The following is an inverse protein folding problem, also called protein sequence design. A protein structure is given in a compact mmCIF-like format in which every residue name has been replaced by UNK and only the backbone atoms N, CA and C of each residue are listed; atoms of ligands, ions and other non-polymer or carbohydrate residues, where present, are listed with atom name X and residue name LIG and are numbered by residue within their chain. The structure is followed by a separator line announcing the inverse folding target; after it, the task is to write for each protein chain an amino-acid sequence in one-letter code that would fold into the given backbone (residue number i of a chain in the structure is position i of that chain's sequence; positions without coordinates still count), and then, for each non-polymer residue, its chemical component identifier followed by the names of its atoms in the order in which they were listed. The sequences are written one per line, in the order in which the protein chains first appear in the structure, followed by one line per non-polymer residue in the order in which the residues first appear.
data_IF_242921440870
#
_entry.id   IF_242921440870
#
_cell.length_a   1.000
_cell.length_b   1.000
_cell.length_c   1.000
_cell.angle_alpha   90.00
_cell.angle_beta   90.00
_cell.angle_gamma   90.00
#
_symmetry.space_group_name_H-M   'P 1'
#
loop_
_entity.id
_entity.type
_entity.pdbx_description
1 polymer ?
#
# COMPACT_ATOMS: atom_id res chain seq x y z
N UNK A 1 8.44 16.84 15.97
CA UNK A 1 8.09 15.80 14.75
C UNK A 1 7.11 16.63 13.82
N UNK A 2 7.06 15.65 13.12
CA UNK A 2 5.71 16.44 12.06
C UNK A 2 5.02 15.66 11.77
N UNK A 3 3.79 16.65 11.80
CA UNK A 3 2.53 15.86 11.03
C UNK A 3 2.31 15.25 9.55
N UNK A 4 2.43 14.29 9.56
CA UNK A 4 2.27 13.41 8.33
C UNK A 4 0.66 13.03 8.17
N UNK A 5 -0.22 13.44 7.05
CA UNK A 5 -1.12 12.96 6.53
C UNK A 5 -1.16 12.09 5.32
N UNK A 6 -1.97 11.07 5.16
CA UNK A 6 -2.12 10.22 3.92
C UNK A 6 -2.69 10.62 2.86
N UNK A 7 -2.28 9.89 1.68
CA UNK A 7 -3.49 10.41 0.48
C UNK A 7 -4.59 9.78 0.68
N UNK A 8 -5.87 10.26 -0.55
CA UNK A 8 -6.63 9.50 -0.91
C UNK A 8 -6.32 8.27 -1.55
N UNK A 9 -6.97 7.32 -1.47
CA UNK A 9 -6.79 5.93 -2.34
C UNK A 9 -6.91 5.77 -3.67
N UNK A 10 -6.14 5.34 -4.49
CA UNK A 10 -6.21 5.24 -5.95
C UNK A 10 -6.93 3.93 -6.00
N UNK A 11 -7.90 4.28 -6.42
CA UNK A 11 -8.89 3.30 -6.58
C UNK A 11 -9.11 2.90 -8.27
N UNK A 12 -9.40 1.34 -8.22
CA UNK A 12 -9.90 0.81 -9.65
C UNK A 12 -11.89 0.88 -10.13
N UNK A 13 -12.30 1.21 -10.81
CA UNK A 13 -13.14 0.95 -10.88
C UNK A 13 -14.25 -0.36 -10.83
N UNK A 14 -13.26 -1.14 -10.65
CA UNK A 14 -13.79 -2.56 -10.48
C UNK A 14 -12.91 -3.43 -9.63
N UNK A 15 -12.74 -2.61 -8.19
CA UNK A 15 -11.71 -3.22 -7.21
C UNK A 15 -11.79 -4.24 -6.63
N UNK A 16 -10.38 -5.53 -6.76
CA UNK A 16 -10.77 -6.50 -5.70
C UNK A 16 -9.66 -6.77 -4.97
N UNK A 17 -8.63 -5.93 -5.23
CA UNK A 17 -7.29 -6.54 -4.49
C UNK A 17 -7.03 -4.95 -3.47
N UNK A 18 -7.01 -5.13 -2.40
CA UNK A 18 -6.45 -3.46 -1.70
C UNK A 18 -4.75 -3.94 -1.23
N UNK A 19 -4.04 -3.19 -1.87
CA UNK A 19 -2.53 -2.67 -1.38
C UNK A 19 -1.92 -1.66 -0.23
N UNK A 20 -1.76 -2.00 0.63
CA UNK A 20 -1.31 -1.05 2.03
C UNK A 20 -0.09 -1.11 2.60
N UNK A 21 0.29 0.12 2.05
CA UNK A 21 1.76 0.63 2.43
C UNK A 21 1.44 1.03 4.33
N UNK A 22 2.35 1.86 4.92
CA UNK A 22 2.18 2.13 6.51
C UNK A 22 2.02 3.59 6.29
N UNK A 23 2.64 4.30 5.81
CA UNK A 23 2.29 5.67 5.82
C UNK A 23 3.09 6.54 4.88
N UNK A 24 2.79 7.21 3.69
CA UNK A 24 3.89 7.65 2.77
C UNK A 24 4.97 8.25 2.68
N UNK A 25 6.10 7.59 2.99
CA UNK A 25 7.38 8.39 2.96
C UNK A 25 7.67 10.01 2.63
N UNK A 26 8.52 10.63 3.30
CA UNK A 26 8.98 12.32 3.21
C UNK A 26 9.13 12.50 1.75
N UNK A 27 9.25 12.07 0.75
CA UNK A 27 9.48 11.79 -0.61
C UNK A 27 8.06 11.89 -1.10
N UNK A 28 7.44 10.78 -0.83
CA UNK A 28 6.42 10.30 -1.30
C UNK A 28 5.41 11.96 -0.64
N UNK A 29 5.46 12.34 0.48
CA UNK A 29 4.67 13.76 1.05
C UNK A 29 4.96 14.73 0.14
N UNK A 30 6.39 15.00 -0.11
CA UNK A 30 6.54 16.06 -0.77
C UNK A 30 6.20 16.41 -2.09
N UNK A 31 6.03 15.42 -2.75
CA UNK A 31 5.64 14.89 -4.39
C UNK A 31 4.31 15.00 -4.14
N UNK A 32 3.67 14.49 -2.98
CA UNK A 32 2.32 14.17 -3.39
C UNK A 32 1.49 12.92 -4.04
N UNK A 33 2.67 12.05 -3.62
CA UNK A 33 2.15 10.71 -4.85
C UNK A 33 2.81 9.67 -4.47
N UNK A 34 2.35 8.08 -3.96
CA UNK A 34 2.73 7.15 -3.67
C UNK A 34 3.96 6.68 -3.75
N UNK A 35 5.02 6.24 -2.99
CA UNK A 35 5.77 5.55 -3.47
C UNK A 35 6.94 6.60 -4.44
N UNK A 36 7.10 7.77 -4.26
CA UNK A 36 7.58 8.78 -4.98
C UNK A 36 9.40 8.37 -4.72
N UNK A 37 9.68 8.05 -3.62
CA UNK A 37 11.25 7.99 -3.84
C UNK A 37 11.95 7.12 -4.92
N UNK A 38 13.05 7.41 -5.54
CA UNK A 38 13.40 6.97 -6.88
C UNK A 38 14.01 5.76 -6.63
N UNK A 39 14.63 5.36 -5.31
CA UNK A 39 14.68 3.76 -5.00
C UNK A 39 13.67 2.58 -4.49
N UNK A 40 12.53 3.34 -4.55
CA UNK A 40 11.37 2.30 -3.71
C UNK A 40 11.47 1.31 -5.41
N UNK A 41 11.10 0.16 -5.20
CA UNK A 41 10.85 -1.08 -6.03
C UNK A 41 9.36 -1.13 -6.43
N UNK A 42 8.26 -0.32 -5.58
CA UNK A 42 6.92 -0.46 -5.77
C UNK A 42 6.25 -0.87 -7.28
N UNK A 43 6.61 0.77 -8.00
CA UNK A 43 6.27 0.77 -9.46
C UNK A 43 7.13 -0.03 -10.36
N UNK A 44 8.33 -0.05 -10.33
CA UNK A 44 8.83 -1.06 -10.96
C UNK A 44 8.21 -2.66 -10.91
N UNK A 45 8.06 -2.87 -10.03
CA UNK A 45 7.41 -4.20 -9.46
C UNK A 45 5.88 -4.40 -10.17
N UNK A 46 5.41 -3.51 -9.59
CA UNK A 46 3.97 -3.40 -10.18
C UNK A 46 3.95 -3.41 -11.96
N UNK A 47 4.89 -2.45 -13.01
CA UNK A 47 4.73 -2.08 -14.61
C UNK A 47 5.06 -3.46 -15.15
N UNK A 48 6.18 -4.40 -13.92
CA UNK A 48 6.43 -5.88 -14.77
C UNK A 48 5.39 -6.69 -14.41
N UNK A 49 5.08 -6.61 -13.12
CA UNK A 49 3.38 -7.87 -12.73
C UNK A 49 2.55 -7.72 -14.17
N UNK A 50 2.30 -6.50 -14.57
CA UNK A 50 1.25 -6.03 -15.53
C UNK A 50 1.39 -5.62 -16.94
N UNK A 51 2.61 -5.64 -16.98
CA UNK A 51 2.99 -4.96 -18.44
C UNK A 51 2.72 -3.80 -18.92
N UNK A 52 2.45 -2.49 -17.83
CA UNK A 52 1.84 -1.51 -17.97
C UNK A 52 3.06 -0.40 -17.78
N UNK A 53 3.18 0.83 -18.21
CA UNK A 53 3.70 1.90 -18.08
C UNK A 53 3.75 2.64 -16.63
N UNK A 54 5.02 3.38 -16.36
CA UNK A 54 5.00 3.93 -15.27
C UNK A 54 5.88 5.36 -15.38
N UNK A 55 5.54 5.90 -16.90
CA UNK A 55 6.57 7.23 -16.80
C UNK A 55 5.95 8.16 -16.41
N UNK A 56 4.76 8.38 -15.67
CA UNK A 56 4.14 9.86 -15.55
C UNK A 56 3.52 8.70 -14.54
N UNK A 57 2.93 9.61 -13.60
CA UNK A 57 2.08 9.62 -12.06
C UNK A 57 0.36 9.09 -12.83
N UNK A 58 0.34 10.12 -13.81
CA UNK A 58 -0.81 9.13 -14.86
C UNK A 58 -0.77 7.52 -15.35
N UNK A 59 0.01 7.46 -15.72
CA UNK A 59 0.41 6.34 -15.71
C UNK A 59 0.64 5.17 -14.92
N UNK A 60 1.07 5.65 -13.90
CA UNK A 60 1.05 4.68 -12.69
C UNK A 60 -0.42 4.68 -11.71
N UNK A 61 -1.07 5.93 -12.41
CA UNK A 61 -2.46 5.84 -11.72
C UNK A 61 -3.32 4.66 -12.28
N UNK A 62 -3.13 4.70 -13.71
CA UNK A 62 -3.61 4.38 -14.78
C UNK A 62 -3.52 3.08 -14.36
N UNK A 63 -2.35 2.12 -14.51
CA UNK A 63 -1.84 0.51 -13.74
C UNK A 63 -2.71 0.63 -12.92
N UNK A 64 -2.99 1.34 -11.87
CA UNK A 64 -4.05 0.48 -10.42
C UNK A 64 -5.42 -0.06 -11.01
N UNK A 65 -5.39 1.14 -11.67
CA UNK A 65 -7.20 1.41 -12.35
C UNK A 65 -7.36 0.08 -13.60
N UNK A 66 -6.83 -0.16 -14.07
CA UNK A 66 -6.55 -1.00 -14.96
C UNK A 66 -6.28 -2.73 -14.29
N UNK A 67 -5.79 -2.66 -13.26
CA UNK A 67 -5.69 -3.68 -12.80
C UNK A 67 -6.15 -4.53 -11.45
N UNK A 68 -7.46 -3.82 -11.69
CA UNK A 68 -8.44 -3.83 -10.38
C UNK A 68 -7.63 -3.87 -8.57
N UNK A 69 -6.76 -2.99 -8.46
CA UNK A 69 -6.60 -2.73 -7.79
C UNK A 69 -7.21 -1.59 -6.89
N UNK A 70 -6.49 -1.29 -5.62
CA UNK A 70 -7.19 -0.07 -4.79
C UNK A 70 -5.24 -0.16 -4.42
N UNK A 71 -4.82 1.38 -4.18
CA UNK A 71 -3.64 1.48 -3.38
C UNK A 71 -3.70 2.65 -2.53
N UNK A 72 -3.70 2.01 -1.37
CA UNK A 72 -3.75 2.82 -0.02
C UNK A 72 -2.40 2.88 1.03
N UNK A 73 -2.78 3.60 2.49
CA UNK A 73 -1.79 3.44 3.42
C UNK A 73 -2.61 2.89 4.67
N UNK A 74 -1.98 2.02 5.61
CA UNK A 74 -2.62 1.69 6.98
C UNK A 74 -3.37 2.99 7.70
N UNK A 75 -2.27 4.05 7.56
CA UNK A 75 -3.02 5.37 8.56
C UNK A 75 -3.00 6.32 7.79
N UNK A 76 -4.13 7.19 8.59
CA UNK A 76 -4.67 8.34 7.51
C UNK A 76 -3.71 10.04 8.58
N UNK A 77 -3.19 9.44 9.31
CA UNK A 77 -2.48 10.45 10.35
C UNK A 77 -1.06 10.01 10.90
N UNK A 78 -0.18 10.68 10.83
CA UNK A 78 0.81 10.10 12.23
C UNK A 78 1.59 11.33 13.12
N UNK A 79 2.52 11.50 13.94
CA UNK A 79 3.65 12.02 13.76
C UNK A 79 4.77 11.38 13.64
N UNK A 80 6.00 11.57 12.56
CA UNK A 80 6.70 11.39 12.39
C UNK A 80 8.00 12.21 11.97
N UNK A 81 9.35 11.86 12.59
CA UNK A 81 10.17 12.37 11.88
C UNK A 81 11.11 11.32 11.07
N UNK A 82 11.50 11.48 9.76
CA UNK A 82 12.27 11.28 8.67
C UNK A 82 10.70 10.10 8.23
N UNK A 83 11.28 8.94 7.52
CA UNK A 83 10.48 7.95 6.72
C UNK A 83 10.90 6.76 7.42
N UNK A 84 11.52 6.68 8.58
CA UNK A 84 10.95 5.14 9.35
C UNK A 84 10.28 4.64 9.92
N UNK A 85 9.22 3.64 9.81
CA UNK A 85 8.33 3.43 10.44
C UNK A 85 8.10 3.08 12.35
N UNK A 86 9.64 2.98 12.45
CA UNK A 86 9.95 2.68 14.15
C UNK A 86 9.80 4.39 14.84
N UNK A 87 9.82 5.24 13.88
CA UNK A 87 9.57 6.59 14.73
C UNK A 87 7.87 7.03 14.34
N UNK A 88 6.81 6.44 14.26
CA UNK A 88 5.69 6.57 13.99
C UNK A 88 4.90 6.75 15.29
N UNK A 89 4.37 7.78 15.97
CA UNK A 89 3.77 8.49 17.38
C UNK A 89 2.11 8.78 16.73
N UNK A 90 1.07 8.59 17.28
CA UNK A 90 0.03 8.99 17.79
C UNK A 90 -0.36 8.75 16.54
N UNK A 91 -0.68 7.09 16.29
CA UNK A 91 -1.37 6.84 14.54
C UNK A 91 -2.85 6.97 14.86
N UNK A 92 -3.18 7.30 13.71
CA UNK A 92 -4.68 7.26 13.24
C UNK A 92 -4.84 6.18 12.13
N UNK A 93 -5.56 5.66 12.08
CA UNK A 93 -5.85 4.56 11.12
C UNK A 93 -7.30 4.97 9.68
N UNK A 94 -6.51 4.57 8.66
CA UNK A 94 -7.60 4.96 8.20
C UNK A 94 -9.22 4.10 7.84
N UNK A 95 -10.01 4.88 7.50
CA UNK A 95 -11.72 4.22 7.12
C UNK A 95 -11.88 3.40 6.81
N UNK A 96 -11.41 2.16 6.57
CA UNK A 96 -11.59 0.52 6.16
C UNK A 96 -13.19 0.15 6.18
N UNK A 97 -14.00 0.60 7.03
CA UNK A 97 -15.12 0.01 7.11
C UNK A 97 -15.74 0.67 6.16
N UNK A 98 -15.96 2.09 6.01
CA UNK A 98 -16.75 2.83 4.88
C UNK A 98 -15.88 2.49 3.36
N UNK A 99 -14.88 1.90 3.50
CA UNK A 99 -14.09 1.63 2.57
C UNK A 99 -14.56 0.48 1.56
N UNK A 100 -14.58 -0.57 2.26
CA UNK A 100 -14.86 -2.29 2.30
C UNK A 100 -16.78 -2.37 2.51
N UNK A 101 -17.69 -1.17 3.13
CA UNK A 101 -18.96 -1.25 2.78
C UNK A 101 -18.95 -0.45 1.48
N UNK A 102 -18.34 -0.02 0.98
CA UNK A 102 -18.33 0.49 -0.69
C UNK A 102 -17.98 -0.31 -1.67
N UNK A 103 -17.35 -0.72 -1.12
CA UNK A 103 -16.60 -1.96 -2.23
C UNK A 103 -16.33 -3.04 -1.93
N UNK A 104 -17.58 -3.67 -1.54
CA UNK A 104 -18.06 -5.61 -0.93
C UNK A 104 -17.02 -6.63 -2.08
N UNK A 105 -16.73 -6.13 -3.15
CA UNK A 105 -15.59 -6.80 -4.03
C UNK A 105 -14.59 -7.08 -3.86
N UNK A 106 -13.75 -6.19 -2.48
CA UNK A 106 -12.36 -6.22 -2.37
C UNK A 106 -13.00 -7.33 -1.37
N UNK A 107 -11.84 -8.42 -1.75
CA UNK A 107 -12.18 -9.61 -0.99
C UNK A 107 -10.44 -10.12 -0.63
N UNK A 108 -9.15 -9.33 -0.82
CA UNK A 108 -8.11 -9.56 -0.17
C UNK A 108 -7.29 -8.04 -0.19
N UNK A 109 -6.58 -8.59 0.81
CA UNK A 109 -5.51 -6.96 1.59
C UNK A 109 -4.34 -7.68 1.07
N UNK A 110 -3.46 -7.23 0.78
CA UNK A 110 -1.88 -7.11 0.65
C UNK A 110 -1.32 -5.91 1.13
N UNK A 111 -0.31 -6.30 2.36
CA UNK A 111 0.33 -5.31 3.08
C UNK A 111 1.51 -5.46 2.56
N UNK A 112 1.96 -4.61 2.10
CA UNK A 112 3.73 -3.73 1.61
C UNK A 112 4.35 -3.83 2.60
N UNK A 113 5.07 -5.01 3.18
CA UNK A 113 5.61 -5.24 4.55
C UNK A 113 5.30 -5.51 5.97
N UNK A 114 5.31 -6.18 6.75
CA UNK A 114 4.76 -7.02 8.02
C UNK A 114 4.60 -5.28 8.94
N UNK A 115 4.69 -4.19 8.83
CA UNK A 115 4.61 -3.54 9.68
C UNK A 115 3.21 -2.72 9.30
N UNK A 116 3.03 -2.34 8.06
CA UNK A 116 2.02 -2.37 7.41
C UNK A 116 0.71 -3.42 8.17
N UNK A 117 0.60 -4.62 8.02
CA UNK A 117 -0.11 -5.83 8.59
C UNK A 117 -0.36 -5.31 10.60
N UNK A 118 0.94 -5.78 10.77
CA UNK A 118 0.98 -4.98 12.19
C UNK A 118 0.17 -3.83 13.00
N UNK A 119 0.24 -2.65 12.08
CA UNK A 119 -0.60 -1.41 12.26
C UNK A 119 -1.84 -1.77 11.85
N UNK A 120 -2.24 -2.39 10.97
CA UNK A 120 -3.43 -2.75 10.65
C UNK A 120 -4.27 -3.66 11.23
N UNK A 121 -3.98 -4.82 11.69
CA UNK A 121 -4.28 -5.52 13.11
C UNK A 121 -4.59 -4.92 14.33
N UNK A 122 -3.94 -4.00 14.81
CA UNK A 122 -3.70 -2.93 15.55
C UNK A 122 -4.52 -1.41 16.18
N UNK A 123 -5.23 -1.40 14.98
CA UNK A 123 -5.95 -0.21 14.94
C UNK A 123 -6.94 -0.19 13.53
N UNK A 124 -6.87 -1.33 13.00
CA UNK A 124 -8.60 -1.14 11.89
C UNK A 124 -9.07 -2.43 12.64
N UNK A 125 -8.30 -3.59 13.15
CA UNK A 125 -9.01 -5.10 13.17
C UNK A 125 -9.77 -4.82 14.27
N UNK A 126 -9.50 -4.05 15.95
CA UNK A 126 -9.49 -3.97 16.74
C UNK A 126 -10.61 -2.38 16.99
N UNK A 127 -10.55 -1.59 16.18
CA UNK A 127 -11.60 -0.64 16.23
C UNK A 127 -12.94 -0.48 14.85
N UNK A 128 -12.48 -1.24 13.77
CA UNK A 128 -13.36 -1.14 12.55
C UNK A 128 -13.75 -2.40 12.62
N UNK A 129 -15.51 -2.58 11.89
CA UNK A 129 -15.51 -3.84 11.81
C UNK A 129 -15.61 -4.09 10.01
N UNK A 130 -14.73 -5.32 10.21
CA UNK A 130 -13.82 -5.99 8.62
C UNK A 130 -14.97 -6.96 8.08
N UNK A 131 -15.20 -7.25 7.48
CA UNK A 131 -15.90 -8.80 7.09
C UNK A 131 -15.05 -9.57 6.90
N UNK A 132 -15.40 -10.61 7.72
CA UNK A 132 -14.57 -12.01 7.95
C UNK A 132 -14.58 -12.84 6.77
N UNK A 133 -14.84 -12.61 5.61
CA UNK A 133 -14.50 -13.00 4.55
C UNK A 133 -13.24 -12.17 3.62
N UNK A 134 -12.35 -11.63 4.07
CA UNK A 134 -11.48 -10.71 3.68
C UNK A 134 -9.85 -12.14 3.80
N UNK A 135 -9.55 -11.98 2.70
CA UNK A 135 -7.67 -12.99 2.36
C UNK A 135 -6.80 -11.76 2.89
N UNK A 136 -5.70 -12.13 4.20
CA UNK A 136 -4.88 -11.09 4.40
C UNK A 136 -3.30 -12.10 3.82
N UNK A 137 -2.78 -11.33 3.02
CA UNK A 137 -1.22 -11.89 2.52
C UNK A 137 -0.21 -10.49 2.60
N UNK A 138 0.71 -10.84 3.24
CA UNK A 138 1.74 -10.11 3.57
C UNK A 138 3.19 -10.35 2.73
N UNK A 139 2.87 -8.98 1.84
CA UNK A 139 3.99 -8.79 0.77
C UNK A 139 5.69 -8.82 1.17
N UNK A 140 6.41 -8.72 0.44
CA UNK A 140 7.95 -8.24 0.29
C UNK A 140 7.50 -6.79 0.54
N UNK A 141 8.35 -5.45 1.82
CA UNK A 141 8.60 -4.36 1.51
C UNK A 141 9.44 -3.95 0.13
N UNK A 142 8.90 -3.17 -0.40
CA UNK A 142 9.42 -2.50 -1.55
C UNK A 142 10.57 -1.31 -0.81
N UNK A 143 10.27 -1.01 0.06
CA UNK A 143 10.91 0.08 0.63
C UNK A 143 12.85 -0.14 0.46
N UNK A 144 14.04 1.13 -0.40
CA UNK A 144 14.57 0.63 0.12
C UNK A 144 15.47 0.36 1.44
N UNK A 145 14.92 0.43 2.36
CA UNK A 145 15.83 0.00 3.60
C UNK A 145 14.91 -1.24 4.16
N UNK A 146 14.55 -2.29 3.09
CA UNK A 146 14.73 -3.76 3.16
C UNK A 146 15.53 -3.84 1.84
N UNK A 147 17.03 -3.77 2.34
CA UNK A 147 17.91 -4.20 1.76
C UNK A 147 18.48 -5.71 1.98
N UNK A 148 18.02 -6.32 2.81
CA UNK A 148 18.31 -7.95 2.62
C UNK A 148 17.97 -8.62 1.29
N UNK A 149 16.59 -8.16 1.01
CA UNK A 149 16.32 -8.71 -0.18
C UNK A 149 16.58 -8.16 -1.33
N UNK A 150 16.36 -8.83 -2.69
CA UNK A 150 17.32 -8.50 -4.43
C UNK A 150 15.80 -7.28 -4.15
N UNK A 151 15.68 -6.58 -5.38
CA UNK A 151 14.46 -5.96 -6.24
C UNK A 151 13.96 -6.98 -6.56
N UNK A 152 14.71 -7.44 -7.93
CA UNK A 152 14.47 -9.38 -8.03
C UNK A 152 13.52 -10.28 -7.43
N UNK A 153 14.04 -10.50 -6.38
CA UNK A 153 13.46 -11.28 -5.15
C UNK A 153 12.14 -10.55 -4.56
N UNK A 154 11.92 -9.99 -4.80
CA UNK A 154 10.74 -8.84 -4.20
C UNK A 154 10.07 -8.88 -5.71
N UNK A 155 10.53 -8.82 -6.67
CA UNK A 155 9.58 -8.98 -8.32
C UNK A 155 8.81 -10.38 -7.93
N UNK A 156 9.89 -11.03 -7.80
CA UNK A 156 9.25 -12.89 -7.76
C UNK A 156 8.32 -13.21 -7.32
N UNK A 157 8.28 -12.42 -5.71
CA UNK A 157 7.78 -12.86 -4.58
C UNK A 157 5.98 -11.98 -4.89
N UNK A 158 6.18 -11.32 -4.90
CA UNK A 158 5.30 -9.96 -5.40
C UNK A 158 4.34 -10.64 -6.94
N UNK A 159 5.28 -11.21 -7.53
CA UNK A 159 4.45 -11.70 -8.93
C UNK A 159 3.66 -13.19 -8.32
N UNK A 160 4.37 -14.10 -7.37
CA UNK A 160 3.75 -15.34 -7.28
C UNK A 160 2.21 -14.71 -6.48
N UNK A 161 2.71 -13.56 -5.28
CA UNK A 161 0.83 -13.65 -4.40
C UNK A 161 0.09 -12.53 -5.21
N UNK A 162 0.02 -12.12 -6.27
CA UNK A 162 -0.41 -11.00 -6.97
C UNK A 162 -1.42 -11.53 -8.10
N UNK A 163 -0.64 -12.00 -8.96
CA UNK A 163 -0.85 -12.33 -10.46
C UNK A 163 -1.88 -12.97 -10.34
N UNK A 164 -2.60 -14.02 -9.43
CA UNK A 164 -3.63 -15.16 -9.73
C UNK A 164 -5.17 -14.13 -8.81
N UNK A 165 -4.42 -13.13 -8.32
CA UNK A 165 -5.76 -12.25 -7.45
C UNK A 165 -6.73 -11.21 -8.21
N UNK A 166 -6.10 -10.79 -9.56
CA UNK A 166 -6.29 -9.86 -10.27
C UNK A 166 -6.90 -10.22 -11.67
#
# INVERSE_FOLDING_TARGET
MSLCLGFDPIISAKPKVLILGTMPSVESLNQAFYYAHPRNAFWPIMSSIFDLPIDSDEDKTALIRQAGLVLWDVLAACERQGSLDSAIKNPQANDFEMLLEKYPSIKTICFNGKKAEQLFKRYVIKQQSIPDDIEYIVLSSTSPANAAITAEDKRLFWQEKISHLV
#
